data_IF_783096872916
#
_entry.id   IF_783096872916
#
_cell.length_a   1.000
_cell.length_b   1.000
_cell.length_c   1.000
_cell.angle_alpha   90.00
_cell.angle_beta   90.00
_cell.angle_gamma   90.00
#
_symmetry.space_group_name_H-M   'P 1'
#
loop_
_entity.id
_entity.type
_entity.pdbx_description
1 polymer ?
#
# COMPACT_ATOMS: atom_id res chain seq x y z
N UNK A 1 1.45 -20.79 16.68
CA UNK A 1 2.11 -19.86 16.11
C UNK A 1 2.53 -18.90 16.12
N UNK A 2 3.66 -18.41 16.77
CA UNK A 2 4.13 -17.28 16.79
C UNK A 2 4.10 -16.21 15.16
N UNK A 3 3.16 -15.37 15.33
CA UNK A 3 2.76 -14.82 13.70
C UNK A 3 3.97 -13.60 14.02
N UNK A 4 5.01 -13.79 12.97
CA UNK A 4 6.23 -12.42 13.15
C UNK A 4 5.78 -11.10 12.28
N UNK A 5 5.20 -10.52 13.05
CA UNK A 5 4.96 -9.23 12.88
C UNK A 5 5.79 -8.53 11.38
N UNK A 6 5.82 -8.04 10.59
CA UNK A 6 6.82 -7.02 9.62
C UNK A 6 6.36 -5.64 9.78
N UNK A 7 7.39 -4.75 9.98
CA UNK A 7 7.07 -3.31 9.04
C UNK A 7 7.63 -3.18 8.17
N UNK A 8 6.65 -2.64 7.08
CA UNK A 8 6.58 -2.71 5.68
C UNK A 8 6.56 -1.26 5.33
N UNK A 9 7.55 -1.05 4.99
CA UNK A 9 7.46 0.49 3.61
C UNK A 9 7.62 0.45 2.36
N UNK A 10 6.14 0.46 1.64
CA UNK A 10 5.69 0.47 0.37
C UNK A 10 5.69 1.66 0.10
N UNK A 11 6.69 1.73 -1.98
CA UNK A 11 6.01 2.62 -2.44
C UNK A 11 4.85 2.13 -3.85
N UNK A 12 3.63 2.39 -3.48
CA UNK A 12 2.77 2.91 -4.00
C UNK A 12 2.87 3.67 -5.77
N UNK A 13 2.69 2.84 -6.27
CA UNK A 13 2.27 3.30 -7.82
C UNK A 13 0.89 3.33 -8.32
N UNK A 14 0.36 4.59 -9.08
CA UNK A 14 -0.90 4.05 -9.53
C UNK A 14 -0.71 5.71 -11.22
N UNK A 15 -1.75 5.45 -11.65
CA UNK A 15 -2.48 6.77 -12.33
C UNK A 15 -3.76 6.81 -12.44
N UNK A 16 -4.05 7.94 -11.59
CA UNK A 16 -5.67 7.78 -11.44
C UNK A 16 -6.52 8.49 -12.39
N UNK A 17 -7.61 8.14 -12.14
CA UNK A 17 -8.54 9.11 -13.85
C UNK A 17 -8.48 10.41 -13.35
N UNK A 18 -8.00 10.90 -14.33
CA UNK A 18 -8.06 12.20 -14.94
C UNK A 18 -6.53 12.87 -14.87
N UNK A 19 -5.56 11.97 -14.49
CA UNK A 19 -4.06 12.78 -14.28
C UNK A 19 -3.32 11.84 -15.54
N UNK A 20 -2.36 13.02 -16.00
CA UNK A 20 -1.65 12.64 -17.12
C UNK A 20 -0.28 12.20 -16.87
N UNK A 21 0.09 11.93 -15.37
CA UNK A 21 1.34 10.95 -14.85
C UNK A 21 1.25 10.12 -14.22
N UNK A 22 2.11 9.02 -14.14
CA UNK A 22 2.22 7.97 -12.65
C UNK A 22 2.33 8.69 -11.42
N UNK A 23 1.73 8.58 -10.43
CA UNK A 23 2.06 9.23 -9.21
C UNK A 23 2.40 8.12 -8.34
N UNK A 24 3.28 8.19 -7.24
CA UNK A 24 3.62 7.67 -6.13
C UNK A 24 3.46 7.97 -4.81
N UNK A 25 2.92 7.08 -4.20
CA UNK A 25 2.88 7.38 -2.49
C UNK A 25 3.19 6.32 -1.63
N UNK A 26 3.64 6.54 -0.75
CA UNK A 26 4.51 5.61 0.88
C UNK A 26 3.57 5.34 1.68
N UNK A 27 3.26 4.02 1.53
CA UNK A 27 2.60 3.44 2.73
C UNK A 27 3.34 2.29 3.80
N UNK A 28 3.18 3.09 4.79
CA UNK A 28 3.60 2.47 6.05
C UNK A 28 2.51 1.41 6.69
N UNK A 29 2.54 0.10 6.98
CA UNK A 29 2.28 -1.04 7.40
C UNK A 29 2.68 -1.91 8.19
N UNK A 30 2.16 -2.56 9.27
CA UNK A 30 2.52 -3.97 9.88
C UNK A 30 1.84 -5.10 10.46
N UNK A 31 2.20 -6.21 9.23
CA UNK A 31 1.14 -7.34 8.77
C UNK A 31 2.29 -8.44 8.78
N UNK A 32 1.91 -10.20 8.94
CA UNK A 32 2.32 -10.85 8.54
C UNK A 32 3.03 -11.59 7.68
N UNK A 33 2.65 -10.59 6.61
CA UNK A 33 2.92 -11.21 4.87
C UNK A 33 2.59 -9.28 3.89
N UNK A 34 3.29 -8.87 3.19
CA UNK A 34 2.58 -7.93 2.43
C UNK A 34 1.25 -8.13 1.57
N UNK A 35 0.73 -9.47 1.31
CA UNK A 35 -0.56 -9.70 1.02
C UNK A 35 -1.74 -9.31 1.98
N UNK A 36 -1.44 -9.33 3.52
CA UNK A 36 -2.40 -9.19 4.40
C UNK A 36 -2.71 -7.63 4.43
N UNK A 37 -1.97 -6.60 3.66
CA UNK A 37 -1.46 -5.09 3.79
C UNK A 37 -2.65 -4.65 2.45
N UNK A 38 -2.86 -5.31 1.65
CA UNK A 38 -3.21 -4.89 0.12
C UNK A 38 -5.01 -4.02 0.29
N UNK A 39 -5.53 -4.64 1.35
CA UNK A 39 -6.53 -3.85 1.68
C UNK A 39 -6.75 -2.73 2.69
N UNK A 40 -5.61 -2.22 3.18
CA UNK A 40 -5.14 -1.34 3.82
C UNK A 40 -4.87 -0.10 2.95
N UNK A 41 -3.85 -0.77 1.81
CA UNK A 41 -3.27 0.30 0.63
C UNK A 41 -4.31 0.99 -0.44
N UNK A 42 -5.44 -0.04 -0.55
CA UNK A 42 -6.41 0.61 -1.08
C UNK A 42 -7.03 1.57 -0.48
N UNK A 43 -7.45 1.11 0.89
CA UNK A 43 -8.28 2.55 2.09
C UNK A 43 -7.31 3.20 1.96
N UNK A 44 -6.34 3.13 2.01
CA UNK A 44 -5.61 4.74 2.01
C UNK A 44 -5.24 5.84 0.29
N UNK A 45 -4.94 5.21 -0.51
CA UNK A 45 -5.16 5.65 -1.91
C UNK A 45 -6.60 5.60 -2.55
N UNK A 46 -7.90 5.75 -2.27
CA UNK A 46 -8.95 5.61 -2.90
C UNK A 46 -9.40 6.16 -4.24
N UNK A 47 -8.08 6.85 -4.35
CA UNK A 47 -8.12 7.35 -5.79
C UNK A 47 -7.15 6.43 -6.98
N UNK A 48 -6.40 5.71 -6.08
CA UNK A 48 -5.57 4.92 -7.57
C UNK A 48 -6.03 3.56 -7.62
#
# INVERSE_FOLDING_TARGET
>A
MNKFMKLYMIMLGCKPEGRLTEQHDIFFGIGNSLKELIPSMKNLWKEA
#
